data_IF_952033857157
#
_entry.id   IF_952033857157
#
_cell.length_a   1.000
_cell.length_b   1.000
_cell.length_c   1.000
_cell.angle_alpha   90.00
_cell.angle_beta   90.00
_cell.angle_gamma   90.00
#
_symmetry.space_group_name_H-M   'P 1'
#
loop_
_entity.id
_entity.type
_entity.pdbx_description
1 polymer ?
#
# COMPACT_ATOMS: atom_id res chain seq x y z
N UNK A 1 -2.08 6.15 8.95
CA UNK A 1 -2.36 4.96 8.73
C UNK A 1 -2.25 4.41 7.30
N UNK A 2 -0.91 3.29 7.62
CA UNK A 2 -0.45 2.68 6.06
C UNK A 2 -1.90 1.61 6.04
N UNK A 3 -2.33 1.18 4.49
CA UNK A 3 -3.30 0.26 4.76
C UNK A 3 -3.17 -0.61 3.36
N UNK A 4 -3.28 -1.61 3.66
CA UNK A 4 -3.00 -2.25 2.30
C UNK A 4 -4.60 -3.53 1.65
N UNK A 5 -4.25 -3.46 0.46
CA UNK A 5 -5.59 -4.23 -0.21
C UNK A 5 -4.62 -5.18 -1.15
N UNK A 6 -5.05 -6.75 -0.36
CA UNK A 6 -4.70 -7.88 -1.01
C UNK A 6 -5.24 -8.49 -0.83
N UNK A 7 -4.96 -10.25 -2.13
CA UNK A 7 -5.32 -10.87 -2.36
C UNK A 7 -5.86 -11.16 -3.75
N UNK A 8 -6.34 -12.40 -4.52
CA UNK A 8 -5.89 -13.21 -5.95
C UNK A 8 -6.52 -11.92 -6.75
N UNK A 9 -5.81 -12.01 -7.70
CA UNK A 9 -6.36 -11.90 -9.12
C UNK A 9 -7.75 -11.89 -9.60
N UNK A 10 -8.54 -10.70 -9.91
CA UNK A 10 -10.03 -10.65 -10.08
C UNK A 10 -10.90 -11.04 -8.81
N UNK A 11 -10.33 -11.05 -7.67
CA UNK A 11 -11.03 -10.73 -6.36
C UNK A 11 -11.91 -9.90 -6.07
N UNK A 12 -11.25 -8.31 -6.23
CA UNK A 12 -12.06 -6.94 -6.26
C UNK A 12 -11.45 -6.18 -5.54
N UNK A 13 -9.96 -6.88 -5.08
CA UNK A 13 -9.26 -5.92 -4.78
C UNK A 13 -9.81 -4.48 -4.75
N UNK A 14 -9.12 -4.08 -6.10
CA UNK A 14 -9.28 -2.47 -6.84
C UNK A 14 -10.72 -1.87 -6.12
N UNK A 15 -11.59 -2.27 -6.67
CA UNK A 15 -13.03 -2.13 -6.38
C UNK A 15 -13.42 -1.94 -4.78
N UNK A 16 -12.64 -2.83 -3.70
CA UNK A 16 -12.83 -2.44 -2.25
C UNK A 16 -11.82 -1.72 -1.96
N UNK A 17 -10.91 -1.20 -1.97
CA UNK A 17 -9.98 -0.25 -2.27
C UNK A 17 -10.60 1.19 -2.49
N UNK A 18 -11.04 1.16 -4.11
CA UNK A 18 -11.85 2.60 -4.49
C UNK A 18 -12.90 2.97 -3.31
N UNK A 19 -13.72 1.65 -3.21
CA UNK A 19 -14.57 2.35 -2.29
C UNK A 19 -14.52 2.55 -0.85
N UNK A 20 -12.92 2.13 0.00
CA UNK A 20 -12.83 2.83 0.87
C UNK A 20 -12.37 4.03 0.64
N UNK A 21 -11.68 4.04 -0.28
CA UNK A 21 -10.66 5.68 -0.47
C UNK A 21 -11.99 6.97 -0.70
N UNK A 22 -13.27 6.12 -1.23
CA UNK A 22 -13.96 7.64 -1.69
C UNK A 22 -14.85 7.24 0.00
N UNK A 23 -14.66 6.40 0.87
CA UNK A 23 -15.41 6.32 1.83
C UNK A 23 -14.50 7.12 2.64
N UNK A 24 -13.04 7.33 3.09
CA UNK A 24 -12.38 7.99 3.23
C UNK A 24 -12.23 9.60 2.85
N UNK A 25 -12.77 9.82 1.17
CA UNK A 25 -13.08 11.58 1.06
C UNK A 25 -14.14 11.96 1.82
N UNK A 26 -15.08 11.37 1.91
CA UNK A 26 -15.91 11.67 2.91
C UNK A 26 -15.68 12.10 4.47
N UNK A 27 -15.35 11.40 5.21
CA UNK A 27 -14.49 12.01 6.00
C UNK A 27 -13.86 13.32 6.19
N UNK A 28 -13.15 14.03 5.21
CA UNK A 28 -12.10 15.04 4.51
C UNK A 28 -10.94 14.60 5.33
N UNK A 29 -10.70 13.15 5.58
CA UNK A 29 -9.62 12.60 6.10
C UNK A 29 -8.06 13.09 4.72
N UNK A 30 -6.81 13.44 4.92
CA UNK A 30 -5.43 13.19 4.06
C UNK A 30 -5.47 11.62 3.66
N UNK A 31 -5.63 11.85 2.55
CA UNK A 31 -5.24 10.36 1.92
C UNK A 31 -4.44 10.36 0.94
N UNK A 32 -3.29 9.31 0.23
CA UNK A 32 -2.55 8.65 -0.30
C UNK A 32 -3.26 7.88 -0.77
N UNK A 33 -3.47 7.77 -1.92
CA UNK A 33 -4.08 6.32 -2.24
C UNK A 33 -2.69 5.88 -3.32
N UNK A 34 -2.53 4.17 -3.54
CA UNK A 34 -1.70 3.78 -4.49
C UNK A 34 -1.79 2.41 -5.26
N UNK A 35 -2.08 2.86 -6.60
CA UNK A 35 -1.63 2.05 -7.50
C UNK A 35 -1.17 1.26 -7.39
N UNK A 36 -0.53 -0.66 -6.71
CA UNK A 36 0.70 -1.15 -7.17
C UNK A 36 -0.03 -2.51 -7.63
N UNK A 37 -1.03 -2.40 -8.11
CA UNK A 37 -1.40 -3.74 -9.04
C UNK A 37 -1.10 -3.57 -10.21
N UNK A 38 -0.82 -4.69 -11.07
CA UNK A 38 -0.08 -4.61 -12.64
C UNK A 38 -1.00 -4.33 -13.02
N UNK A 39 -2.17 -4.39 -13.40
CA UNK A 39 -3.39 -3.74 -14.06
C UNK A 39 -3.90 -2.17 -14.03
N UNK A 40 -2.91 -1.68 -13.06
CA UNK A 40 -3.39 -0.42 -12.68
C UNK A 40 -4.75 -0.07 -13.12
N UNK A 41 -6.05 -0.45 -12.26
CA UNK A 41 -7.05 -0.08 -12.50
C UNK A 41 -7.79 0.93 -11.11
N UNK A 42 -7.01 1.48 -9.70
CA UNK A 42 -7.65 1.72 -9.59
C UNK A 42 -8.18 3.33 -9.98
N UNK A 43 -6.94 4.04 -10.67
CA UNK A 43 -7.52 5.48 -11.25
C UNK A 43 -9.15 5.66 -11.73
N UNK A 44 -8.96 4.49 -13.11
CA UNK A 44 -10.24 4.49 -13.58
C UNK A 44 -11.36 4.06 -12.16
N UNK A 45 -11.11 3.19 -11.23
CA UNK A 45 -12.08 2.90 -10.50
C UNK A 45 -12.18 4.01 -8.91
N UNK A 46 -11.57 5.16 -9.34
CA UNK A 46 -11.82 6.53 -9.16
C UNK A 46 -12.06 7.52 -9.59
N UNK A 47 -12.50 7.26 -10.87
CA UNK A 47 -13.24 7.70 -11.54
C UNK A 47 -12.99 8.66 -12.61
N UNK A 48 -11.47 8.58 -13.07
CA UNK A 48 -10.88 8.48 -13.74
C UNK A 48 -11.37 8.14 -15.24
N UNK A 49 -11.26 8.90 -16.25
CA UNK A 49 -10.94 8.32 -17.51
C UNK A 49 -9.96 7.87 -17.92
N UNK A 50 -9.88 6.81 -18.55
CA UNK A 50 -8.40 5.89 -19.24
C UNK A 50 -7.67 6.98 -19.94
N UNK A 51 -7.41 7.83 -20.32
CA UNK A 51 -6.62 9.08 -21.07
C UNK A 51 -5.86 9.82 -19.84
N UNK A 52 -6.77 10.06 -18.69
CA UNK A 52 -6.78 10.67 -17.48
C UNK A 52 -5.68 9.61 -16.46
N UNK A 53 -5.93 8.20 -16.67
CA UNK A 53 -5.29 7.23 -15.64
C UNK A 53 -4.00 6.83 -16.79
N UNK A 54 -3.84 6.93 -18.47
CA UNK A 54 -2.86 6.50 -18.60
C UNK A 54 -1.42 7.65 -18.82
N UNK A 55 -2.08 8.84 -18.31
CA UNK A 55 -1.28 10.17 -18.05
C UNK A 55 -0.78 10.33 -16.39
N UNK A 56 -1.36 9.32 -15.41
CA UNK A 56 -0.35 9.54 -14.49
C UNK A 56 1.11 8.91 -14.22
N UNK A 57 1.18 9.77 -14.03
CA UNK A 57 2.94 10.03 -14.03
C UNK A 57 3.41 8.45 -13.30
N UNK A 58 4.38 7.56 -13.62
CA UNK A 58 5.05 6.44 -13.36
C UNK A 58 5.57 6.52 -12.46
N UNK A 59 5.44 6.09 -11.25
CA UNK A 59 6.80 6.48 -9.56
C UNK A 59 8.17 5.54 -10.17
N UNK A 60 8.44 4.60 -10.73
CA UNK A 60 9.19 4.14 -11.22
C UNK A 60 10.35 4.84 -12.42
N UNK A 61 9.07 5.75 -13.27
CA UNK A 61 10.04 6.47 -13.93
C UNK A 61 10.81 7.76 -13.06
N UNK A 62 10.60 8.25 -11.95
CA UNK A 62 10.89 9.12 -11.00
C UNK A 62 12.18 7.98 -9.52
N UNK A 63 12.12 7.42 -10.01
CA UNK A 63 13.42 6.51 -9.01
C UNK A 63 14.32 7.51 -8.45
N UNK A 64 14.69 7.71 -9.24
CA UNK A 64 15.97 8.77 -9.05
C UNK A 64 15.67 9.97 -8.01
N UNK A 65 14.95 10.52 -8.41
CA UNK A 65 14.44 11.70 -7.67
C UNK A 65 13.88 11.22 -6.66
N UNK A 66 12.98 10.12 -6.48
CA UNK A 66 12.44 9.44 -5.04
C UNK A 66 14.06 9.39 -4.55
N UNK A 67 14.54 8.56 -4.92
CA UNK A 67 15.78 8.06 -4.10
C UNK A 67 16.74 9.32 -3.58
N UNK A 68 16.95 10.69 -4.44
CA UNK A 68 17.58 11.87 -3.91
C UNK A 68 17.15 11.94 -2.98
N UNK A 69 15.70 12.43 -3.08
CA UNK A 69 15.00 13.32 -2.08
C UNK A 69 14.97 12.63 -1.13
N UNK A 70 14.76 10.99 -0.45
CA UNK A 70 14.53 10.41 0.57
C UNK A 70 16.39 10.27 1.38
N UNK A 71 17.50 10.29 0.72
CA UNK A 71 18.12 9.94 1.10
C UNK A 71 18.84 11.43 2.07
N UNK A 72 18.54 12.13 1.40
CA UNK A 72 18.77 13.75 2.18
C UNK A 72 20.18 13.72 2.04
N UNK A 73 20.43 14.53 3.29
CA UNK A 73 22.08 14.49 3.89
C UNK A 73 22.59 13.41 4.86
N UNK A 74 21.92 12.17 4.20
CA UNK A 74 22.09 11.16 5.23
C UNK A 74 23.31 10.83 5.01
N UNK A 75 24.26 10.81 5.55
CA UNK A 75 26.15 10.26 5.71
C UNK A 75 26.39 8.73 5.43
N UNK A 76 25.40 8.10 5.76
CA UNK A 76 25.49 5.90 5.22
C UNK A 76 25.15 6.02 4.19
N UNK A 77 24.37 7.08 3.41
CA UNK A 77 23.97 7.03 1.39
C UNK A 77 24.70 8.01 0.87
N UNK A 78 25.66 6.90 0.23
CA UNK A 78 26.99 7.91 -0.34
C UNK A 78 25.94 8.25 -1.87
N UNK A 79 25.16 7.51 -2.14
CA UNK A 79 24.62 8.45 -3.37
C UNK A 79 23.33 6.89 -3.72
N UNK A 80 22.01 7.77 -3.89
CA UNK A 80 20.76 7.62 -4.43
C UNK A 80 20.76 6.38 -5.49
N UNK A 81 22.09 5.74 -6.46
CA UNK A 81 22.35 4.65 -6.68
C UNK A 81 22.62 3.43 -5.83
N UNK A 82 23.27 3.94 -4.56
CA UNK A 82 23.30 2.88 -3.82
C UNK A 82 21.68 2.45 -2.76
N UNK A 83 21.02 3.06 -3.00
CA UNK A 83 19.61 3.04 -2.45
C UNK A 83 19.17 1.95 -3.13
N UNK A 84 18.62 1.01 -2.69
CA UNK A 84 17.50 -0.39 -2.88
C UNK A 84 16.42 0.11 -2.33
N UNK A 85 15.18 -1.26 -3.06
CA UNK A 85 14.16 -0.79 -2.06
C UNK A 85 13.44 -0.87 -0.97
N UNK A 86 14.38 -1.49 -0.26
CA UNK A 86 14.34 -2.03 1.48
C UNK A 86 15.68 -1.30 2.30
N UNK A 87 16.19 0.46 1.47
CA UNK A 87 16.92 0.83 2.29
C UNK A 87 16.37 1.96 3.20
N UNK A 88 16.82 1.81 4.53
CA UNK A 88 15.87 2.16 5.61
C UNK A 88 16.13 3.48 5.63
N UNK A 89 15.52 4.55 6.20
CA UNK A 89 15.51 6.07 6.87
C UNK A 89 16.58 5.75 7.78
N UNK A 90 17.81 6.78 7.93
CA UNK A 90 18.59 6.86 9.14
C UNK A 90 18.90 8.73 9.73
N UNK A 91 19.62 9.25 10.34
CA UNK A 91 19.94 10.27 10.70
C UNK A 91 20.38 11.15 9.20
N UNK A 92 19.72 12.00 8.94
CA UNK A 92 19.79 13.06 7.57
C UNK A 92 18.86 12.45 6.50
N UNK A 93 18.05 11.52 6.67
CA UNK A 93 17.04 11.65 5.63
C UNK A 93 16.52 12.44 5.57
N UNK A 94 15.22 12.30 4.55
CA UNK A 94 13.98 12.84 4.71
C UNK A 94 13.27 12.24 4.58
N UNK A 95 11.84 12.41 5.30
CA UNK A 95 10.77 11.44 5.47
C UNK A 95 9.40 12.16 4.92
N UNK A 96 8.63 11.36 4.74
CA UNK A 96 7.51 11.77 3.99
C UNK A 96 6.29 11.82 4.64
N UNK A 97 5.79 13.08 4.86
CA UNK A 97 3.94 13.23 5.70
C UNK A 97 2.72 13.06 4.60
N UNK A 98 2.07 12.41 4.99
CA UNK A 98 0.61 11.72 4.46
C UNK A 98 0.39 13.52 3.75
N UNK A 99 0.03 14.80 4.66
CA UNK A 99 -0.53 15.76 4.48
C UNK A 99 0.89 17.18 3.77
N UNK A 100 1.43 16.73 2.94
CA UNK A 100 2.78 17.99 2.54
C UNK A 100 2.84 18.25 1.03
N UNK A 101 3.34 19.27 0.78
CA UNK A 101 4.29 19.90 -0.43
C UNK A 101 5.08 19.41 -0.30
N UNK A 102 5.59 18.27 -1.03
CA UNK A 102 6.95 17.96 -1.73
C UNK A 102 7.18 17.40 -2.97
N UNK A 103 8.34 17.65 -3.58
CA UNK A 103 9.14 17.34 -4.57
C UNK A 103 8.60 15.70 -5.05
N UNK A 104 8.39 14.59 -4.26
CA UNK A 104 8.06 13.36 -4.73
C UNK A 104 6.22 13.56 -5.24
N UNK A 105 5.47 14.07 -4.31
CA UNK A 105 4.49 14.46 -4.46
C UNK A 105 4.25 14.96 -5.91
N UNK A 106 5.03 16.44 -5.72
CA UNK A 106 5.11 16.84 -7.26
C UNK A 106 4.96 16.62 -8.36
N UNK A 107 5.94 15.54 -8.21
CA UNK A 107 6.56 14.70 -9.30
C UNK A 107 5.59 13.58 -10.01
N UNK A 108 4.81 12.78 -9.04
CA UNK A 108 4.64 11.47 -9.08
C UNK A 108 3.05 11.32 -8.62
N UNK A 109 2.38 12.35 -7.69
CA UNK A 109 0.82 12.46 -7.26
C UNK A 109 0.09 13.25 -8.22
N UNK A 110 -1.11 13.15 -8.22
CA UNK A 110 -2.25 13.52 -8.86
C UNK A 110 -3.67 13.78 -7.95
N UNK A 111 -4.18 15.48 -7.46
CA UNK A 111 -5.21 15.62 -7.32
C UNK A 111 -6.45 14.60 -7.66
N UNK A 112 -7.13 13.78 -7.04
CA UNK A 112 -8.30 13.18 -7.44
C UNK A 112 -9.52 13.78 -6.71
N UNK A 113 -10.71 14.13 -7.36
CA UNK A 113 -11.74 14.66 -6.51
C UNK A 113 -12.87 13.87 -6.23
N UNK A 114 -13.09 13.41 -4.85
CA UNK A 114 -14.12 12.10 -4.83
C UNK A 114 -15.26 12.58 -3.86
N UNK A 115 -16.48 12.42 -4.33
CA UNK A 115 -17.38 12.39 -3.32
C UNK A 115 -17.70 13.90 -2.20
N UNK A 116 -17.07 14.79 -2.80
CA UNK A 116 -16.60 16.33 -1.96
C UNK A 116 -15.47 16.57 -0.96
N UNK A 117 -14.66 15.41 -0.92
CA UNK A 117 -13.16 15.69 -1.22
C UNK A 117 -12.43 15.38 -2.15
N UNK A 118 -10.68 15.64 -1.47
CA UNK A 118 -10.12 15.24 -2.22
C UNK A 118 -9.03 14.56 -2.15
N UNK A 119 -8.78 13.39 -2.55
CA UNK A 119 -7.35 12.47 -2.12
C UNK A 119 -6.16 12.52 -3.49
N UNK A 120 -5.27 12.48 -2.95
CA UNK A 120 -3.80 11.89 -3.87
C UNK A 120 -3.59 10.52 -4.32
N UNK A 121 -3.96 10.49 -6.21
CA UNK A 121 -3.03 9.21 -6.40
C UNK A 121 -1.76 9.23 -6.82
N UNK A 122 -1.30 7.96 -6.59
CA UNK A 122 -0.22 7.60 -7.31
C UNK A 122 -0.15 6.39 -8.25
N UNK A 123 0.80 5.93 -9.35
CA UNK A 123 0.74 4.79 -9.77
C UNK A 123 1.96 4.08 -9.89
N UNK A 124 2.34 3.23 -9.80
CA UNK A 124 3.48 2.53 -10.18
C UNK A 124 3.98 2.55 -11.54
N UNK A 125 2.83 2.37 -12.42
CA UNK A 125 2.96 2.68 -13.96
C UNK A 125 2.43 1.09 -14.74
N UNK A 126 2.18 1.26 -15.70
CA UNK A 126 1.85 -0.34 -16.33
C UNK A 126 3.18 -0.23 -17.14
N UNK A 127 3.14 -2.11 -17.02
CA UNK A 127 4.27 -2.62 -17.74
C UNK A 127 4.45 -2.19 -19.14
N UNK A 128 6.00 -2.13 -19.80
CA UNK A 128 6.13 -1.21 -21.02
C UNK A 128 6.26 -2.65 -21.49
N UNK A 129 6.61 -2.09 -23.19
CA UNK A 129 7.07 -2.94 -24.04
C UNK A 129 8.60 -2.91 -23.66
N UNK A 130 9.26 -1.68 -23.19
CA UNK A 130 10.88 -1.89 -22.84
C UNK A 130 10.90 -2.32 -21.42
N UNK A 131 9.97 -2.62 -20.84
CA UNK A 131 10.70 -3.69 -19.75
C UNK A 131 10.02 -5.12 -19.80
N UNK A 132 9.49 -5.42 -20.81
CA UNK A 132 9.14 -6.77 -21.37
C UNK A 132 10.43 -7.56 -21.51
N UNK A 133 11.34 -8.57 -20.74
CA UNK A 133 12.57 -9.42 -20.74
C UNK A 133 13.77 -8.64 -20.37
N UNK A 134 13.77 -7.54 -20.04
CA UNK A 134 15.00 -6.85 -19.55
C UNK A 134 14.63 -6.23 -17.66
N UNK A 135 13.46 -6.12 -17.43
CA UNK A 135 12.82 -5.87 -16.23
C UNK A 135 12.09 -6.28 -15.64
N UNK A 136 12.38 -6.55 -14.22
CA UNK A 136 11.18 -7.43 -13.63
C UNK A 136 10.16 -6.91 -12.77
N UNK A 137 9.01 -6.77 -12.56
CA UNK A 137 7.93 -5.81 -12.43
C UNK A 137 8.89 -5.52 -10.47
N UNK A 138 9.21 -6.31 -9.96
CA UNK A 138 10.02 -5.93 -8.52
C UNK A 138 10.94 -4.64 -8.67
N UNK A 139 11.03 -4.40 -10.19
CA UNK A 139 11.68 -2.92 -9.91
C UNK A 139 10.29 -1.53 -9.82
N UNK A 140 9.39 -1.90 -10.29
CA UNK A 140 8.38 -0.75 -10.09
C UNK A 140 7.28 -0.44 -9.27
N UNK A 141 7.25 -1.57 -8.54
CA UNK A 141 6.90 -1.59 -6.62
C UNK A 141 7.68 -0.98 -5.90
N UNK A 142 9.19 -1.18 -6.16
CA UNK A 142 9.87 -1.02 -5.14
C UNK A 142 10.25 0.76 -4.72
N UNK A 143 9.17 1.66 -5.61
CA UNK A 143 9.08 2.92 -5.30
C UNK A 143 8.13 3.57 -4.40
N UNK A 144 7.41 2.13 -4.33
CA UNK A 144 6.28 2.60 -3.02
C UNK A 144 6.60 1.60 -1.45
N UNK A 145 7.76 0.80 -2.34
CA UNK A 145 8.61 0.18 -1.24
C UNK A 145 9.48 1.75 0.02
N UNK A 146 10.16 1.96 -1.43
CA UNK A 146 11.04 3.24 -0.45
C UNK A 146 10.25 4.32 0.04
N UNK A 147 8.90 4.65 -0.40
CA UNK A 147 8.08 5.71 -0.01
C UNK A 147 7.62 5.04 1.75
N UNK A 148 6.98 3.96 1.51
CA UNK A 148 6.78 3.36 2.92
C UNK A 148 7.61 3.22 3.60
N UNK A 149 8.88 3.13 3.75
CA UNK A 149 10.10 3.46 4.46
C UNK A 149 10.21 4.29 4.63
N UNK A 150 9.85 5.19 4.19
CA UNK A 150 10.29 7.08 4.76
C UNK A 150 9.10 7.37 4.84
N UNK A 151 8.29 6.95 5.41
CA UNK A 151 6.61 7.73 5.10
C UNK A 151 6.35 7.46 6.89
N UNK A 152 6.13 9.13 7.03
CA UNK A 152 5.75 9.34 8.99
C UNK A 152 4.28 9.98 9.01
N UNK A 153 3.04 9.07 9.36
CA UNK A 153 1.66 9.40 9.24
C UNK A 153 1.20 9.47 10.31
N UNK A 154 0.23 10.58 10.70
CA UNK A 154 -0.54 10.64 12.28
C UNK A 154 -2.00 10.44 12.09
N UNK A 155 -2.34 10.13 13.61
CA UNK A 155 -3.78 9.71 13.64
C UNK A 155 -4.32 10.74 12.73
N UNK A 156 -5.70 9.81 12.25
CA UNK A 156 -6.31 10.73 11.11
C UNK A 156 -6.35 10.66 9.91
N UNK A 157 -4.96 10.51 9.47
CA UNK A 157 -3.84 10.04 7.78
C UNK A 157 -4.17 9.44 7.75
N UNK A 158 -4.11 8.60 6.13
CA UNK A 158 -4.26 7.75 5.79
C UNK A 158 -3.36 7.33 4.28
N UNK A 159 -2.63 6.21 4.27
CA UNK A 159 -2.07 5.73 2.91
C UNK A 159 -2.48 4.39 2.92
N UNK A 160 -3.71 4.58 1.51
CA UNK A 160 -4.02 3.08 0.96
C UNK A 160 -3.19 2.34 -0.35
N UNK A 161 -3.02 1.39 0.05
CA UNK A 161 -2.02 0.99 -1.61
C UNK A 161 -3.01 -0.67 -2.21
N UNK A 162 -3.33 -0.69 -2.83
CA UNK A 162 -3.80 -1.35 -3.98
C UNK A 162 -2.89 -2.39 -4.04
N UNK A 163 -2.84 -3.59 -3.87
CA UNK A 163 -1.64 -4.81 -4.40
C UNK A 163 -1.98 -5.91 -4.78
N UNK A 164 -1.05 -6.47 -5.81
CA UNK A 164 -1.25 -8.09 -5.71
C UNK A 164 -1.08 -8.38 -5.01
N UNK A 165 -1.44 -9.34 -4.11
CA UNK A 165 -0.94 -10.45 -2.96
C UNK A 165 -0.16 -11.62 -3.98
N UNK A 166 1.55 -10.96 -4.24
CA UNK A 166 2.50 -11.96 -4.64
C UNK A 166 3.46 -12.38 -3.76
N UNK A 167 4.24 -13.10 -4.64
CA UNK A 167 5.27 -13.35 -3.99
C UNK A 167 6.65 -12.33 -3.34
N UNK A 168 6.06 -11.17 -4.69
CA UNK A 168 7.09 -9.69 -4.56
C UNK A 168 6.83 -9.12 -3.38
N UNK A 169 5.90 -8.84 -2.66
CA UNK A 169 5.56 -8.17 -1.49
C UNK A 169 6.38 -8.60 -0.16
N UNK A 170 6.95 -9.88 -0.18
CA UNK A 170 7.30 -11.49 0.41
C UNK A 170 8.86 -10.77 0.03
N UNK A 171 9.29 -10.60 -0.77
CA UNK A 171 10.44 -10.79 -1.10
C UNK A 171 11.47 -9.24 -0.51
N UNK A 172 10.72 -8.59 -0.90
CA UNK A 172 11.73 -7.08 -0.04
C UNK A 172 10.81 -7.22 1.40
N UNK A 173 9.82 -7.44 2.21
CA UNK A 173 9.40 -7.71 3.29
C UNK A 173 8.68 -6.37 3.23
N UNK A 174 7.51 -5.89 1.91
CA UNK A 174 6.63 -4.79 2.23
C UNK A 174 5.54 -5.00 2.85
N UNK A 175 5.22 -6.38 3.26
CA UNK A 175 3.74 -7.16 3.54
C UNK A 175 4.08 -6.41 5.26
N UNK A 176 5.10 -5.88 5.67
CA UNK A 176 5.42 -5.36 7.74
C UNK A 176 5.41 -4.15 7.05
N UNK A 177 4.66 -3.37 6.15
CA UNK A 177 5.20 -1.79 6.61
C UNK A 177 3.48 -1.25 6.58
N UNK A 178 2.27 -2.62 6.52
CA UNK A 178 1.52 -1.69 7.04
C UNK A 178 0.72 -2.08 8.23
N UNK A 179 0.04 -0.74 9.23
CA UNK A 179 -0.56 -0.77 10.00
C UNK A 179 -1.82 -1.95 9.77
N UNK A 180 -2.58 -2.26 9.17
CA UNK A 180 -4.01 -3.11 8.35
C UNK A 180 -3.83 -3.59 7.11
N UNK A 181 -3.77 -4.89 7.05
CA UNK A 181 -3.83 -5.67 5.85
C UNK A 181 -5.45 -5.77 5.46
N UNK A 182 -6.01 -5.49 4.64
CA UNK A 182 -7.49 -6.05 4.24
C UNK A 182 -6.89 -7.32 3.18
N UNK A 183 -7.27 -8.84 3.69
CA UNK A 183 -7.39 -9.57 2.31
C UNK A 183 -9.12 -9.69 1.78
N UNK A 184 -8.86 -9.32 0.51
CA UNK A 184 -10.05 -9.92 -0.43
C UNK A 184 -10.23 -11.47 -0.80
N UNK A 185 -11.13 -11.94 -0.02
CA UNK A 185 -11.64 -13.43 -0.92
C UNK A 185 -12.87 -13.67 -1.37
N UNK A 186 -12.90 -14.54 -2.09
CA UNK A 186 -13.77 -14.96 -2.85
C UNK A 186 -13.74 -15.91 -1.96
N UNK A 187 -15.57 -17.29 -1.73
CA UNK A 187 -15.94 -17.67 -0.89
C UNK A 187 -16.16 -19.44 -1.75
N UNK A 188 -14.56 -19.41 -2.40
CA UNK A 188 -14.18 -20.68 -3.23
C UNK A 188 -12.35 -20.84 -2.87
N UNK A 189 -12.49 -22.15 -2.93
CA UNK A 189 -10.97 -22.88 -2.37
C UNK A 189 -9.76 -22.36 -3.22
N UNK A 190 -9.83 -21.88 -4.49
CA UNK A 190 -8.75 -20.80 -4.87
C UNK A 190 -8.39 -19.26 -4.12
N UNK A 191 -10.32 -18.55 -4.30
CA UNK A 191 -9.78 -17.28 -3.03
C UNK A 191 -9.43 -17.30 -1.62
N UNK A 192 -9.49 -18.26 -1.17
CA UNK A 192 -8.88 -18.42 0.28
C UNK A 192 -7.75 -19.58 0.11
N UNK A 193 -7.13 -19.64 -0.57
CA UNK A 193 -5.46 -20.38 -0.50
C UNK A 193 -4.76 -19.36 -1.15
N UNK A 194 -5.12 -17.85 -1.30
CA UNK A 194 -3.99 -16.51 -0.81
C UNK A 194 -3.87 -16.14 0.67
N UNK A 195 -5.25 -16.05 1.35
CA UNK A 195 -4.92 -16.28 2.43
C UNK A 195 -4.69 -16.98 3.51
N UNK A 196 -4.49 -18.32 3.26
CA UNK A 196 -3.47 -18.95 3.86
C UNK A 196 -2.16 -19.03 3.82
N UNK A 197 -1.51 -18.73 2.58
CA UNK A 197 -0.18 -18.61 2.17
C UNK A 197 -0.19 -17.33 2.90
N UNK A 198 -0.90 -16.00 3.00
CA UNK A 198 -0.28 -14.80 2.88
C UNK A 198 0.03 -14.83 4.96
N UNK A 199 -1.15 -15.67 5.50
CA UNK A 199 -0.87 -15.89 6.77
C UNK A 199 0.46 -17.00 7.00
N UNK A 200 0.61 -17.49 6.60
CA UNK A 200 1.81 -18.21 6.58
C UNK A 200 3.16 -17.61 6.42
N UNK A 201 2.89 -17.08 5.30
CA UNK A 201 4.42 -15.89 5.33
C UNK A 201 4.68 -14.92 6.20
N UNK A 202 3.30 -14.25 6.73
CA UNK A 202 2.51 -13.01 7.81
C UNK A 202 3.51 -13.43 9.34
N UNK A 203 3.20 -15.14 9.49
CA UNK A 203 2.91 -15.65 10.94
C UNK A 203 3.78 -14.68 11.94
N UNK A 204 5.41 -14.80 11.16
CA UNK A 204 6.27 -14.66 12.85
C UNK A 204 6.66 -12.74 12.65
N UNK A 205 5.88 -12.36 11.68
CA UNK A 205 6.32 -10.71 11.64
C UNK A 205 5.11 -10.05 12.15
N UNK A 206 4.07 -9.97 13.12
CA UNK A 206 3.07 -9.92 13.81
C UNK A 206 2.51 -8.67 12.58
N UNK A 207 1.83 -9.16 12.06
CA UNK A 207 0.69 -8.09 11.00
C UNK A 207 -0.05 -8.88 11.03
N UNK A 208 -1.11 -7.03 11.28
CA UNK A 208 -2.33 -7.37 11.26
C UNK A 208 -2.84 -7.60 9.87
N UNK A 209 -3.97 -8.47 10.19
CA UNK A 209 -4.18 -8.98 8.98
C UNK A 209 -5.74 -9.70 9.32
N UNK A 210 -6.53 -8.87 8.47
CA UNK A 210 -8.45 -9.02 8.00
C UNK A 210 -8.82 -9.36 6.70
N UNK A 211 -9.52 -10.35 6.66
CA UNK A 211 -10.36 -11.00 5.52
C UNK A 211 -11.51 -10.06 5.57
N UNK A 212 -11.66 -9.67 4.05
CA UNK A 212 -12.56 -9.18 3.52
C UNK A 212 -13.46 -10.32 2.48
N UNK A 213 -14.91 -10.82 2.62
CA UNK A 213 -15.75 -12.06 1.94
C UNK A 213 -16.09 -11.33 0.97
N UNK A 214 -15.59 -11.18 -0.30
CA UNK A 214 -15.90 -10.48 -1.13
C UNK A 214 -17.39 -11.57 -2.57
N UNK A 215 -18.08 -10.63 -3.36
CA UNK A 215 -18.60 -12.02 -3.96
C UNK A 215 -19.64 -13.17 -3.04
N UNK A 216 -20.07 -12.67 -1.68
CA UNK A 216 -20.72 -13.19 -1.15
C UNK A 216 -22.43 -13.50 -1.90
N UNK A 217 -22.57 -14.56 -1.80
CA UNK A 217 -23.91 -14.57 -2.51
C UNK A 217 -25.04 -15.10 -1.51
N UNK A 218 -24.97 -16.06 -0.46
CA UNK A 218 -25.80 -16.57 0.44
C UNK A 218 -25.02 -17.00 1.65
N UNK A 219 -26.36 -18.02 2.27
CA UNK A 219 -25.60 -17.99 4.03
C UNK A 219 -24.44 -19.45 3.34
N UNK A 220 -24.53 -20.05 2.48
CA UNK A 220 -23.74 -20.92 2.53
C UNK A 220 -22.14 -20.60 2.08
N UNK A 221 -21.76 -19.56 1.41
CA UNK A 221 -20.56 -18.11 0.99
C UNK A 221 -20.02 -17.78 2.31
N UNK A 222 -20.87 -17.48 3.70
CA UNK A 222 -20.68 -16.98 4.30
C UNK A 222 -19.88 -18.01 5.20
N UNK A 223 -21.03 -19.47 6.02
CA UNK A 223 -20.64 -20.37 6.48
C UNK A 223 -19.08 -21.24 5.66
N UNK A 224 -18.82 -20.99 4.49
CA UNK A 224 -17.91 -21.75 3.52
C UNK A 224 -16.46 -20.45 3.96
N UNK A 225 -16.75 -19.19 4.12
CA UNK A 225 -15.23 -18.12 4.84
C UNK A 225 -15.02 -18.32 6.06
N UNK A 226 -16.43 -18.73 6.94
CA UNK A 226 -16.00 -18.49 8.63
C UNK A 226 -15.53 -19.89 8.74
N UNK A 227 -15.32 -21.06 7.84
CA UNK A 227 -14.80 -22.36 8.13
C UNK A 227 -13.26 -22.21 7.84
N UNK A 228 -12.97 -21.99 7.02
CA UNK A 228 -11.74 -21.13 6.18
C UNK A 228 -11.09 -20.34 6.78
N UNK A 229 -11.73 -19.17 7.07
CA UNK A 229 -11.15 -17.76 7.41
C UNK A 229 -10.92 -17.71 8.63
N UNK A 230 -11.80 -18.15 9.60
CA UNK A 230 -12.19 -18.04 11.41
C UNK A 230 -12.21 -16.68 11.63
N UNK A 231 -11.80 -16.57 12.63
CA UNK A 231 -11.94 -14.93 13.33
C UNK A 231 -11.10 -13.95 12.67
N UNK A 232 -10.59 -14.93 11.53
CA UNK A 232 -9.92 -13.22 10.49
C UNK A 232 -10.90 -12.61 9.69
N UNK A 233 -12.35 -13.35 9.09
CA UNK A 233 -13.36 -12.51 8.74
C UNK A 233 -14.19 -11.42 9.12
N UNK A 234 -13.47 -10.56 8.58
CA UNK A 234 -14.25 -8.96 8.89
C UNK A 234 -15.38 -8.79 8.88
N UNK A 235 -15.68 -8.49 7.78
CA UNK A 235 -17.11 -8.02 7.02
C UNK A 235 -17.13 -8.87 5.42
N UNK A 236 -18.39 -9.11 4.91
CA UNK A 236 -18.64 -9.38 3.77
C UNK A 236 -19.42 -8.51 3.02
N UNK A 237 -19.00 -8.36 1.85
CA UNK A 237 -20.18 -7.59 0.42
C UNK A 237 -20.49 -8.71 -0.50
N UNK A 238 -21.57 -8.28 -0.99
CA UNK A 238 -22.51 -9.07 -1.74
C UNK A 238 -22.45 -8.48 -3.28
N UNK A 239 -23.08 -8.58 -3.94
CA UNK A 239 -23.18 -8.05 -5.18
C UNK A 239 -23.84 -6.61 -4.94
N UNK A 240 -23.58 -5.48 -5.78
CA UNK A 240 -23.59 -4.16 -5.49
C UNK A 240 -24.08 -3.26 -6.94
N UNK A 241 -24.91 -2.92 -6.82
CA UNK A 241 -25.67 -2.03 -8.29
C UNK A 241 -24.68 -0.62 -8.31
N UNK A 242 -24.40 -0.43 -7.38
CA UNK A 242 -23.26 0.63 -7.22
C UNK A 242 -22.26 0.79 -8.05
N UNK A 243 -21.59 -0.36 -7.58
CA UNK A 243 -20.52 -1.07 -8.03
C UNK A 243 -20.74 -1.34 -9.68
N UNK A 244 -21.35 -2.38 -10.06
CA UNK A 244 -21.48 -2.38 -11.54
C UNK A 244 -21.71 -1.31 -12.28
N UNK A 245 -22.46 -0.18 -11.57
CA UNK A 245 -22.69 0.91 -12.29
C UNK A 245 -21.65 1.86 -12.78
N UNK A 246 -20.81 1.84 -11.33
CA UNK A 246 -19.39 2.81 -11.79
C UNK A 246 -18.52 1.81 -12.68
N UNK A 247 -18.77 0.57 -12.31
CA UNK A 247 -17.73 -0.71 -13.46
C UNK A 247 -18.14 -0.48 -15.41
N UNK A 248 -19.32 0.54 -15.09
CA UNK A 248 -19.71 0.53 -16.32
C UNK A 248 -19.55 2.00 -16.82
N UNK A 249 -18.57 2.35 -16.05
CA UNK A 249 -18.75 4.33 -16.31
C UNK A 249 -19.39 5.02 -16.14
N UNK A 250 -20.52 4.79 -14.98
CA UNK A 250 -21.75 5.34 -15.05
C UNK A 250 -21.62 5.29 -13.22
N UNK A 251 -20.05 5.93 -12.31
CA UNK A 251 -20.69 5.89 -10.68
C UNK A 251 -21.97 7.13 -10.58
N UNK A 252 -22.85 6.25 -9.87
CA UNK A 252 -23.68 7.20 -8.94
C UNK A 252 -23.05 8.08 -7.61
N UNK A 253 -23.47 8.86 -7.23
CA UNK A 253 -22.84 9.59 -6.34
C UNK A 253 -22.53 8.65 -5.13
N UNK A 254 -21.73 8.52 -4.43
CA UNK A 254 -21.38 7.96 -3.12
C UNK A 254 -22.03 7.46 -1.80
N UNK A 255 -23.15 8.97 -1.31
CA UNK A 255 -24.25 8.74 -0.80
C UNK A 255 -25.29 7.91 -1.28
N UNK A 256 -25.27 7.09 -2.60
CA UNK A 256 -26.14 6.11 -2.83
C UNK A 256 -25.81 4.78 -2.40
N UNK A 257 -24.18 4.50 -2.27
CA UNK A 257 -23.68 2.95 -1.97
C UNK A 257 -24.82 2.27 -0.63
N UNK A 258 -24.90 1.20 -1.14
CA UNK A 258 -26.08 0.44 -0.25
C UNK A 258 -25.33 0.69 1.28
N UNK A 259 -26.48 0.50 2.19
CA UNK A 259 -26.74 0.50 3.38
C UNK A 259 -25.54 -0.64 4.14
N UNK A 260 -25.76 -2.07 3.71
CA UNK A 260 -24.72 -3.20 4.18
C UNK A 260 -23.31 -2.50 3.71
N UNK A 261 -22.80 -1.84 2.31
CA UNK A 261 -21.75 -1.90 2.25
C UNK A 261 -20.88 -0.70 2.76
N UNK A 262 -21.98 0.38 2.93
CA UNK A 262 -21.16 1.57 3.85
C UNK A 262 -20.80 1.15 5.25
N UNK A 263 -21.66 0.07 6.12
CA UNK A 263 -21.54 -0.28 7.22
C UNK A 263 -20.05 -1.13 7.55
N UNK A 264 -20.13 -2.18 6.21
CA UNK A 264 -18.70 -2.75 5.66
C UNK A 264 -17.58 -1.56 5.34
N UNK A 265 -17.57 -0.83 4.85
CA UNK A 265 -16.45 0.74 5.10
C UNK A 265 -16.15 0.98 6.16
N UNK A 266 -17.18 1.24 7.47
CA UNK A 266 -17.03 1.91 8.62
C UNK A 266 -16.51 0.74 9.23
N UNK A 267 -16.71 -0.46 9.10
CA UNK A 267 -16.36 -1.46 10.10
C UNK A 267 -14.98 -1.62 9.51
N UNK A 268 -14.36 -1.58 8.54
CA UNK A 268 -13.04 -1.52 7.76
C UNK A 268 -12.11 -0.63 8.67
N UNK A 269 -13.15 0.75 8.56
CA UNK A 269 -12.22 1.95 9.24
C UNK A 269 -12.02 2.24 10.11
N UNK A 270 -13.20 1.42 11.13
CA UNK A 270 -12.43 1.45 12.71
C UNK A 270 -12.03 -0.04 12.82
N UNK A 271 -11.56 -0.99 12.14
CA UNK A 271 -10.88 -1.85 12.24
C UNK A 271 -9.10 -1.36 12.17
N UNK A 272 -9.18 -0.76 11.15
CA UNK A 272 -8.15 0.56 10.78
C UNK A 272 -7.70 1.11 11.87
N UNK A 273 -8.07 2.15 12.40
CA UNK A 273 -7.90 3.01 13.33
C UNK A 273 -7.50 2.16 14.69
N UNK A 274 -8.27 1.30 15.16
CA UNK A 274 -8.01 0.37 16.27
C UNK A 274 -6.84 -0.17 15.95
N UNK A 275 -6.34 -0.24 14.90
CA UNK A 275 -4.33 -1.01 14.68
C UNK A 275 -3.76 -0.07 14.98
N UNK A 276 -3.68 1.43 15.14
CA UNK A 276 -2.86 2.60 14.73
C UNK A 276 -2.88 2.68 16.24
N UNK A 277 -3.33 2.58 17.50
CA UNK A 277 -2.87 2.03 18.83
C UNK A 277 -2.14 1.45 19.31
N UNK A 278 -2.00 0.21 18.33
CA UNK A 278 -1.23 -0.56 18.61
C UNK A 278 -0.19 -0.86 17.81
N UNK A 279 0.65 0.42 16.82
CA UNK A 279 1.85 1.03 16.32
C UNK A 279 2.66 0.52 17.03
N UNK A 280 3.65 -0.28 16.62
CA UNK A 280 5.08 -0.60 17.52
C UNK A 280 5.97 -0.44 16.55
N UNK A 281 6.53 1.32 16.72
CA UNK A 281 7.55 1.84 16.22
C UNK A 281 9.20 0.93 15.58
N UNK A 282 9.43 0.59 16.79
CA UNK A 282 10.87 -0.10 16.91
C UNK A 282 10.86 -1.47 16.44
N UNK A 283 9.17 -2.21 16.29
CA UNK A 283 9.22 -3.53 15.54
C UNK A 283 9.22 -3.41 13.92
N UNK A 284 8.36 -1.92 13.67
CA UNK A 284 8.53 -1.95 12.60
C UNK A 284 10.07 -1.54 12.19
N UNK A 285 11.25 -0.40 12.66
CA UNK A 285 12.34 -0.38 12.13
C UNK A 285 13.26 -1.39 12.20
N UNK A 286 12.87 -2.54 13.08
CA UNK A 286 13.48 -3.84 13.57
C UNK A 286 13.17 -4.62 12.01
N UNK A 287 11.96 -4.71 11.72
CA UNK A 287 11.93 -5.75 10.70
C UNK A 287 12.14 -4.98 8.94
N UNK A 288 12.44 -3.56 9.15
CA UNK A 288 12.62 -2.94 7.82
C UNK A 288 14.54 -3.46 7.62
N UNK A 289 15.15 -3.03 9.23
CA UNK A 289 17.11 -3.79 9.17
C UNK A 289 16.68 -4.67 8.48
N UNK A 290 15.99 -5.33 9.10
CA UNK A 290 16.27 -7.41 8.86
C UNK A 290 16.28 -7.06 7.69
N UNK A 291 14.53 -7.40 6.66
CA UNK A 291 14.79 -7.19 6.01
C UNK A 291 15.58 -6.58 4.32
N UNK A 292 16.21 -5.29 4.46
CA UNK A 292 17.13 -4.70 3.90
C UNK A 292 19.01 -4.95 4.50
N UNK A 293 18.99 -5.72 5.39
CA UNK A 293 20.37 -6.90 5.68
C UNK A 293 20.18 -7.91 4.49
N UNK A 294 18.86 -9.07 4.57
CA UNK A 294 18.83 -9.66 3.72
C UNK A 294 19.03 -9.21 2.39
N UNK A 295 18.46 -8.89 1.95
CA UNK A 295 18.61 -7.80 0.65
C UNK A 295 19.84 -6.99 0.27
N UNK A 296 20.74 -7.14 0.90
CA UNK A 296 21.82 -6.19 0.77
C UNK A 296 22.78 -7.42 0.70
N UNK A 297 22.97 -8.46 1.66
CA UNK A 297 24.01 -9.80 1.27
C UNK A 297 23.05 -10.56 0.36
N UNK A 298 22.10 -11.12 -0.31
CA UNK A 298 21.59 -11.94 -0.98
C UNK A 298 21.99 -11.68 -2.56
N UNK A 299 21.87 -9.95 -2.59
CA UNK A 299 21.90 -9.65 -4.22
C UNK A 299 22.88 -8.02 -4.37
N UNK A 300 22.14 -7.35 -3.37
CA UNK A 300 22.81 -5.81 -3.19
C UNK A 300 23.44 -5.51 -3.27
N UNK A 301 24.72 -5.90 -2.38
CA UNK A 301 25.97 -5.55 -2.41
C UNK A 301 26.76 -5.56 -3.71
N UNK A 302 26.59 -6.96 -4.47
CA UNK A 302 27.07 -7.37 -5.92
C UNK A 302 26.34 -6.40 -7.12
N UNK A 303 25.04 -6.01 -6.77
CA UNK A 303 24.67 -5.31 -7.76
C UNK A 303 24.96 -3.71 -7.72
N UNK A 304 25.61 -3.23 -6.23
CA UNK A 304 25.73 -1.94 -6.23
C UNK A 304 27.44 -1.39 -6.00
N UNK A 305 28.12 -2.42 -5.72
CA UNK A 305 29.56 -2.71 -5.38
C UNK A 305 29.64 -1.96 -4.11
N UNK A 306 28.75 -1.97 -3.32
CA UNK A 306 28.85 -1.20 -1.76
C UNK A 306 28.65 -2.33 -0.94
N UNK A 307 28.72 -2.23 0.18
CA UNK A 307 28.48 -2.75 1.54
C UNK A 307 27.20 -1.74 1.58
N UNK A 308 25.93 -2.05 1.69
CA UNK A 308 24.60 -1.77 1.53
C UNK A 308 24.37 -2.13 3.15
N UNK A 309 24.39 -2.97 3.92
CA UNK A 309 24.35 -3.15 5.59
C UNK A 309 24.97 -2.14 6.40
N UNK A 310 25.95 -1.08 6.05
CA UNK A 310 26.84 -0.30 6.59
C UNK A 310 25.78 1.47 5.93
N UNK A 311 24.47 1.61 5.70
CA UNK A 311 23.55 2.24 5.46
C UNK A 311 22.44 2.39 6.78
N UNK A 312 22.48 1.02 7.07
CA UNK A 312 21.62 1.11 8.63
C UNK A 312 22.58 1.98 9.60
N UNK A 313 21.37 2.96 10.22
CA UNK A 313 21.92 4.06 11.23
C UNK A 313 21.10 2.89 12.82
N UNK A 314 22.10 2.50 13.51
CA UNK A 314 21.67 1.68 14.59
C UNK A 314 21.06 2.03 15.90
N UNK A 315 21.35 3.74 15.83
CA UNK A 315 20.55 4.48 17.10
C UNK A 315 19.14 5.28 16.44
N UNK A 316 18.94 4.82 15.36
CA UNK A 316 17.84 5.86 14.39
C UNK A 316 16.25 4.43 14.52
N UNK A 317 15.80 5.16 15.34
CA UNK A 317 14.02 4.63 15.17
C UNK A 317 13.21 5.40 14.48
N UNK A 318 12.46 4.71 13.66
CA UNK A 318 11.14 5.45 12.49
C UNK A 318 10.29 5.82 13.56
N UNK A 319 9.60 6.56 14.00
CA UNK A 319 8.74 7.26 14.60
C UNK A 319 7.79 8.93 14.36
N UNK A 320 6.73 9.01 15.08
CA UNK A 320 6.10 10.31 14.70
C UNK A 320 7.20 11.29 15.52
N UNK A 321 7.55 11.26 16.38
CA UNK A 321 8.45 12.15 16.65
C UNK A 321 10.26 12.55 15.39
N UNK A 322 10.18 11.81 14.78
CA UNK A 322 11.63 11.51 14.27
C UNK A 322 12.18 12.50 13.34
N UNK A 323 10.71 13.55 13.09
CA UNK A 323 10.81 14.81 12.26
C UNK A 323 11.27 16.06 13.52
N UNK A 324 10.60 16.12 14.08
CA UNK A 324 10.77 17.25 15.34
C UNK A 324 12.22 17.11 15.89
N UNK A 325 13.67 16.02 15.75
CA UNK A 325 14.94 16.15 16.17
C UNK A 325 15.63 16.54 14.91
N UNK A 326 14.87 17.02 13.74
CA UNK A 326 15.76 17.36 12.97
C UNK A 326 16.04 19.39 12.90
N UNK A 327 17.31 19.61 13.61
CA UNK A 327 17.07 21.38 13.15
C UNK A 327 16.81 21.48 11.65
N UNK A 328 16.08 22.61 11.85
CA UNK A 328 15.31 23.51 10.16
C UNK A 328 16.70 24.19 9.94
#
# INVERSE_FOLDING_TARGET
>A
MKIAFVGKGGSGKTTLSSLFIRHLATTRAPVVAVDADINQHLGPALGLTDAEAAALPPMGGHLPLIKEYLRGDNPRIASADTMIKTTPPGRGSRLLRVDEENPVYAACARPVRLDGGEVRLMATGPFTESDLGVACYHSKVGAVELCLNHLVDGAGEYVVVDMTAGSDSFASGMFTRFDMTFLVAEPTRKGVSVYRQYREYARDYGVALRVVGNKVQGRDDLEFLRDEVGEDLLVTVGHSEWVRAMEKGRPPHFGALEAENRAALETLLATADGAYGRRDWERYTRQMVHFHRKNAESWGNERTGADLAAQIDPEFTLDEDALLALPG
#
